data_IF_504823281737
#
_entry.id   IF_504823281737
#
_cell.length_a   1.000
_cell.length_b   1.000
_cell.length_c   1.000
_cell.angle_alpha   90.00
_cell.angle_beta   90.00
_cell.angle_gamma   90.00
#
_symmetry.space_group_name_H-M   'P 1'
#
loop_
_entity.id
_entity.type
_entity.pdbx_description
1 polymer ?
#
# COMPACT_ATOMS: atom_id res chain seq x y z
N UNK A 1 38.69 19.94 16.51
CA UNK A 1 38.27 20.56 15.75
C UNK A 1 37.77 19.70 15.05
N UNK A 2 38.06 18.35 14.43
CA UNK A 2 37.29 17.53 13.50
C UNK A 2 36.57 16.65 14.27
N UNK A 3 36.32 15.98 15.13
CA UNK A 3 35.39 15.29 16.49
C UNK A 3 33.77 16.65 16.30
N UNK A 4 33.57 17.81 16.12
CA UNK A 4 32.84 18.74 16.42
C UNK A 4 32.32 18.74 14.92
N UNK A 5 33.28 19.25 13.91
CA UNK A 5 32.45 18.93 12.30
C UNK A 5 31.85 17.37 12.26
N UNK A 6 32.00 16.46 12.44
CA UNK A 6 31.71 15.33 12.53
C UNK A 6 30.39 15.03 13.33
N UNK A 7 29.75 15.28 14.20
CA UNK A 7 28.71 15.18 15.12
C UNK A 7 27.58 16.30 14.43
N UNK A 8 28.01 17.66 13.63
CA UNK A 8 27.60 18.36 13.33
C UNK A 8 26.63 17.93 11.65
N UNK A 9 27.61 17.35 11.27
CA UNK A 9 27.33 16.22 9.67
C UNK A 9 26.18 15.38 10.15
N UNK A 10 26.31 14.35 11.42
CA UNK A 10 25.75 13.68 11.70
C UNK A 10 24.12 14.44 12.85
N UNK A 11 24.23 15.42 12.84
CA UNK A 11 23.21 16.05 12.98
C UNK A 11 22.34 16.59 11.96
N UNK A 12 22.66 17.24 11.17
CA UNK A 12 22.24 17.96 10.03
C UNK A 12 21.26 16.93 8.89
N UNK A 13 22.38 15.42 8.83
CA UNK A 13 21.74 14.29 8.46
C UNK A 13 20.08 13.98 8.64
N UNK A 14 20.36 13.99 10.06
CA UNK A 14 19.60 13.12 10.73
C UNK A 14 18.25 14.26 10.78
N UNK A 15 18.71 15.81 11.06
CA UNK A 15 17.40 16.64 10.41
C UNK A 15 16.59 16.86 9.37
N UNK A 16 17.33 16.70 8.24
CA UNK A 16 17.27 16.16 6.93
C UNK A 16 16.31 15.22 6.49
N UNK A 17 16.49 14.05 6.94
CA UNK A 17 15.58 12.70 7.06
C UNK A 17 14.84 12.98 8.08
N UNK A 18 14.18 13.42 8.85
CA UNK A 18 13.77 13.98 9.64
C UNK A 18 12.39 14.97 9.42
N UNK A 19 12.52 15.79 8.45
CA UNK A 19 12.48 17.25 7.90
C UNK A 19 11.11 16.26 6.31
N UNK A 20 12.25 15.53 6.11
CA UNK A 20 12.03 14.60 4.41
C UNK A 20 11.06 13.68 5.09
N UNK A 21 11.08 12.68 6.42
CA UNK A 21 9.73 11.80 6.95
C UNK A 21 8.98 12.75 7.20
N UNK A 22 8.59 14.05 7.79
CA UNK A 22 7.47 14.71 8.41
C UNK A 22 6.79 15.12 7.17
N UNK A 23 7.72 15.62 5.96
CA UNK A 23 6.63 15.84 4.85
C UNK A 23 6.07 14.69 4.29
N UNK A 24 6.61 13.57 4.21
CA UNK A 24 5.28 12.12 3.61
C UNK A 24 4.05 11.98 4.55
N UNK A 25 4.82 12.12 5.97
CA UNK A 25 3.97 11.82 6.85
C UNK A 25 2.88 13.06 7.24
N UNK A 26 3.32 13.88 6.32
CA UNK A 26 1.91 15.22 6.27
C UNK A 26 1.17 15.16 5.39
N UNK A 27 1.42 14.45 4.08
CA UNK A 27 1.21 14.34 3.15
C UNK A 27 -0.17 13.25 3.30
N UNK A 28 0.09 12.28 4.45
CA UNK A 28 -1.29 11.40 4.75
C UNK A 28 -2.61 11.93 4.61
N UNK A 29 -3.55 11.09 3.23
CA UNK A 29 -5.29 11.06 3.74
C UNK A 29 -6.02 10.78 4.73
N UNK A 30 -5.28 11.75 6.23
CA UNK A 30 -5.61 10.55 7.26
C UNK A 30 -7.26 10.79 7.76
N UNK A 31 -7.69 11.47 7.41
CA UNK A 31 -9.72 12.21 7.26
C UNK A 31 -9.97 10.82 6.64
N UNK A 32 -9.62 10.59 5.15
CA UNK A 32 -10.19 9.53 4.18
C UNK A 32 -9.59 7.96 4.40
N UNK A 33 -8.59 7.59 5.04
CA UNK A 33 -7.98 6.65 5.96
C UNK A 33 -8.89 5.99 6.76
N UNK A 34 -9.31 6.90 7.84
CA UNK A 34 -10.13 6.68 8.72
C UNK A 34 -11.36 6.53 8.95
N UNK A 35 -11.88 7.40 7.33
CA UNK A 35 -13.40 7.21 7.11
C UNK A 35 -13.68 5.56 6.54
N UNK A 36 -12.54 5.10 5.40
CA UNK A 36 -12.68 3.58 5.09
C UNK A 36 -12.57 2.48 6.17
N UNK A 37 -12.85 2.77 7.43
CA UNK A 37 -13.17 1.86 8.85
C UNK A 37 -14.94 1.53 8.51
N UNK A 38 -15.46 2.29 8.52
CA UNK A 38 -16.98 2.38 8.39
C UNK A 38 -17.58 2.70 6.68
N UNK A 39 -16.80 2.65 5.47
CA UNK A 39 -17.48 3.18 4.29
C UNK A 39 -17.29 2.08 3.61
N UNK A 40 -17.85 1.86 2.43
CA UNK A 40 -17.47 0.91 1.40
C UNK A 40 -16.54 2.11 0.07
N UNK A 41 -15.99 1.62 -0.87
CA UNK A 41 -15.77 2.34 -2.58
C UNK A 41 -16.77 2.07 -3.38
N UNK A 42 -16.91 2.69 -4.04
CA UNK A 42 -17.63 3.04 -5.19
C UNK A 42 -16.92 3.27 -6.46
N UNK A 43 -16.46 2.32 -7.65
CA UNK A 43 -15.17 2.68 -8.74
C UNK A 43 -16.22 3.37 -9.49
N UNK A 44 -15.22 4.29 -10.15
CA UNK A 44 -15.47 5.85 -10.93
C UNK A 44 -14.63 5.70 -11.91
N UNK A 45 -14.86 6.21 -13.05
CA UNK A 45 -14.44 6.23 -13.89
C UNK A 45 -13.39 7.85 -14.22
N UNK A 46 -12.03 8.08 -14.69
CA UNK A 46 -11.94 9.63 -14.45
C UNK A 46 -10.86 9.70 -15.56
N UNK A 47 -11.19 10.28 -16.81
CA UNK A 47 -10.13 10.32 -17.92
C UNK A 47 -9.45 9.34 -18.34
N UNK A 48 -10.60 8.15 -18.26
CA UNK A 48 -10.12 6.75 -18.91
C UNK A 48 -9.32 5.90 -17.60
N UNK A 49 -9.28 6.30 -16.61
CA UNK A 49 -8.37 6.11 -15.67
C UNK A 49 -9.38 5.08 -14.57
N UNK A 50 -9.52 3.96 -13.65
CA UNK A 50 -10.62 4.05 -12.74
C UNK A 50 -9.72 4.51 -11.38
N UNK A 51 -10.67 5.54 -10.20
CA UNK A 51 -10.64 5.65 -8.97
C UNK A 51 -11.63 5.56 -8.43
N UNK A 52 -11.46 5.51 -7.01
CA UNK A 52 -12.36 4.88 -6.10
C UNK A 52 -12.75 6.37 -5.09
N UNK A 53 -14.48 5.88 -4.75
CA UNK A 53 -15.06 7.76 -3.92
C UNK A 53 -15.59 6.55 -3.08
N UNK A 54 -15.24 7.03 -1.70
CA UNK A 54 -16.21 6.72 -0.55
C UNK A 54 -17.56 7.03 -0.69
N UNK A 55 -18.45 5.51 -0.07
CA UNK A 55 -19.68 5.10 -0.53
C UNK A 55 -20.36 5.16 0.98
N UNK A 56 -21.40 5.37 1.44
CA UNK A 56 -22.07 5.19 2.72
C UNK A 56 -22.80 4.26 2.44
N UNK A 57 -23.55 4.13 1.36
CA UNK A 57 -24.59 2.13 1.19
C UNK A 57 -23.42 1.82 0.01
N UNK A 58 -23.18 0.48 0.51
CA UNK A 58 -22.45 -0.55 -0.14
C UNK A 58 -23.26 -0.71 -1.18
N UNK A 59 -22.46 -0.66 -2.68
CA UNK A 59 -22.69 -0.89 -4.10
C UNK A 59 -23.09 -2.35 -4.39
N UNK A 60 -23.20 -2.49 -5.86
CA UNK A 60 -24.27 -3.63 -5.86
C UNK A 60 -22.85 -4.33 -6.33
N UNK A 61 -22.26 -4.22 -6.67
CA UNK A 61 -20.83 -4.99 -7.09
C UNK A 61 -19.90 -5.31 -5.52
N UNK A 62 -20.25 -4.43 -4.59
CA UNK A 62 -19.21 -5.10 -3.51
C UNK A 62 -19.44 -6.13 -2.51
N UNK A 63 -18.46 -6.69 -2.10
CA UNK A 63 -18.73 -8.24 -1.21
C UNK A 63 -17.71 -7.76 0.30
N UNK A 64 -18.54 -8.02 1.03
CA UNK A 64 -18.12 -8.53 2.63
C UNK A 64 -17.14 -9.29 2.60
N UNK A 65 -15.97 -9.32 3.51
CA UNK A 65 -14.83 -10.87 2.90
C UNK A 65 -15.35 -11.95 3.36
N UNK A 66 -16.09 -12.02 4.42
CA UNK A 66 -17.41 -13.42 4.96
C UNK A 66 -17.76 -13.92 3.32
N UNK A 67 -18.19 -13.01 2.50
CA UNK A 67 -19.00 -13.63 1.48
C UNK A 67 -18.23 -14.20 0.16
N UNK A 68 -16.76 -13.85 0.16
CA UNK A 68 -15.94 -14.20 -0.54
C UNK A 68 -15.38 -15.61 -0.02
N UNK A 69 -15.49 -16.82 -0.73
CA UNK A 69 -14.66 -17.87 -0.86
C UNK A 69 -13.37 -18.15 -0.19
N UNK A 70 -13.16 -18.36 0.65
CA UNK A 70 -11.97 -18.61 1.56
C UNK A 70 -11.25 -19.11 0.41
N UNK A 71 -10.97 -20.16 0.25
CA UNK A 71 -10.37 -20.53 -0.66
C UNK A 71 -9.40 -19.57 -1.85
N UNK A 72 -11.00 -19.04 -2.47
CA UNK A 72 -10.29 -18.38 -3.00
C UNK A 72 -9.60 -17.10 -2.66
N UNK A 73 -9.81 -16.38 -1.30
CA UNK A 73 -8.95 -15.11 -1.26
C UNK A 73 -7.44 -15.71 -0.41
N UNK A 74 -7.43 -17.06 0.09
CA UNK A 74 -6.45 -17.60 0.48
C UNK A 74 -5.40 -17.83 -0.68
N UNK A 75 -5.79 -18.19 -1.69
CA UNK A 75 -4.87 -18.61 -2.83
C UNK A 75 -4.29 -17.02 -3.30
N UNK A 76 -5.31 -16.15 -3.34
CA UNK A 76 -4.46 -14.74 -3.97
C UNK A 76 -3.76 -14.15 -2.44
N UNK A 77 -4.27 -14.58 -1.55
CA UNK A 77 -2.91 -13.89 -0.08
C UNK A 77 -1.72 -14.20 -0.16
N UNK A 78 -1.75 -16.30 -0.28
CA UNK A 78 -0.16 -17.02 -0.38
C UNK A 78 0.36 -16.03 -1.64
N UNK A 79 -0.07 -16.03 -3.10
CA UNK A 79 0.61 -15.59 -4.15
C UNK A 79 0.68 -14.18 -4.24
N UNK A 80 0.09 -13.49 -3.02
CA UNK A 80 0.34 -11.89 -3.63
C UNK A 80 1.40 -11.57 -1.82
N UNK A 81 0.95 -12.06 -1.35
CA UNK A 81 1.75 -11.27 -0.09
C UNK A 81 1.43 -12.81 1.91
N UNK A 82 2.37 -13.85 1.36
CA UNK A 82 2.09 -14.80 2.22
C UNK A 82 2.18 -14.45 3.91
N UNK A 83 2.65 -12.74 4.27
CA UNK A 83 3.00 -12.75 5.62
C UNK A 83 1.99 -11.85 5.77
N UNK A 84 1.07 -11.69 4.79
CA UNK A 84 0.04 -10.76 5.18
C UNK A 84 -0.63 -9.76 6.47
N UNK A 85 -0.65 -11.06 7.20
CA UNK A 85 -1.26 -10.42 9.11
C UNK A 85 0.19 -10.18 9.71
N UNK A 86 1.52 -10.72 9.43
CA UNK A 86 2.41 -10.18 10.62
C UNK A 86 3.37 -9.03 10.46
N UNK A 87 2.99 -8.53 9.24
CA UNK A 87 3.89 -7.03 8.53
C UNK A 87 3.30 -5.72 8.71
N UNK A 88 3.46 -4.93 9.12
CA UNK A 88 2.84 -3.76 8.75
C UNK A 88 2.90 -2.50 8.35
N UNK A 89 2.00 -3.02 6.77
CA UNK A 89 2.16 -2.55 5.98
C UNK A 89 3.03 -2.94 4.84
N UNK A 90 3.35 -3.22 5.24
CA UNK A 90 5.44 -3.15 4.08
C UNK A 90 5.92 -4.53 4.92
N UNK A 91 6.73 -5.54 3.75
CA UNK A 91 7.29 -6.60 4.32
C UNK A 91 9.13 -6.47 4.10
N UNK A 92 10.13 -5.72 4.96
CA UNK A 92 11.13 -5.79 4.78
C UNK A 92 12.11 -6.88 4.48
N UNK A 93 11.53 -8.22 4.90
CA UNK A 93 11.87 -10.06 4.70
C UNK A 93 11.84 -9.67 2.76
N UNK A 94 10.72 -9.41 2.49
CA UNK A 94 10.88 -9.23 0.73
C UNK A 94 11.10 -8.22 0.09
N UNK A 95 11.15 -7.44 0.31
CA UNK A 95 12.26 -6.34 -0.25
C UNK A 95 13.61 -6.42 -0.17
N UNK A 96 14.16 -7.18 1.39
CA UNK A 96 15.36 -8.16 1.20
C UNK A 96 16.13 -9.00 -0.03
N UNK A 97 15.06 -9.79 0.37
CA UNK A 97 15.17 -10.95 -0.60
C UNK A 97 15.02 -10.59 -2.12
N UNK A 98 14.09 -10.01 -2.28
CA UNK A 98 14.06 -9.48 -3.78
C UNK A 98 15.07 -8.92 -4.31
N UNK A 99 15.93 -8.08 -3.74
CA UNK A 99 17.56 -6.87 -4.24
C UNK A 99 18.51 -8.01 -3.77
N UNK A 100 18.30 -8.50 -3.06
CA UNK A 100 19.24 -10.31 -3.07
C UNK A 100 19.43 -11.38 -4.36
N UNK A 101 18.02 -11.40 -4.83
CA UNK A 101 18.22 -12.13 -5.22
C UNK A 101 18.61 -11.64 -7.12
N UNK A 102 18.15 -10.04 -7.35
CA UNK A 102 18.03 -9.33 -8.18
C UNK A 102 19.71 -9.15 -8.81
N UNK A 103 20.44 -8.53 -7.25
CA UNK A 103 21.53 -8.51 -7.24
C UNK A 103 22.58 -9.89 -8.09
N UNK A 104 22.44 -11.70 -6.96
CA UNK A 104 22.98 -12.67 -7.72
C UNK A 104 22.60 -12.68 -8.93
N UNK A 105 21.51 -12.69 -9.03
CA UNK A 105 21.11 -13.54 -10.45
C UNK A 105 21.37 -12.55 -12.01
N UNK A 106 21.46 -11.37 -11.19
CA UNK A 106 21.68 -9.90 -12.13
C UNK A 106 20.56 -10.24 -13.03
N UNK A 107 18.84 -10.08 -12.44
CA UNK A 107 17.74 -10.27 -13.23
C UNK A 107 17.47 -9.19 -12.68
N UNK A 108 16.44 -8.13 -13.57
CA UNK A 108 15.22 -7.19 -12.67
C UNK A 108 14.55 -7.50 -11.21
N UNK A 109 14.37 -6.65 -10.72
CA UNK A 109 13.57 -6.36 -9.29
C UNK A 109 12.74 -7.44 -9.00
N UNK A 110 12.23 -8.48 -9.03
CA UNK A 110 11.12 -8.86 -8.78
C UNK A 110 9.95 -7.85 -7.79
N UNK A 111 8.69 -8.32 -8.04
CA UNK A 111 7.44 -7.57 -7.23
C UNK A 111 7.75 -8.15 -5.74
N UNK A 112 7.99 -6.92 -4.33
CA UNK A 112 7.96 -6.81 -3.34
C UNK A 112 7.23 -6.01 -2.35
N UNK A 113 5.17 -5.64 -3.07
CA UNK A 113 4.60 -4.77 -2.96
C UNK A 113 3.60 -5.84 -1.71
N UNK A 114 3.46 -5.20 -0.78
CA UNK A 114 2.28 -5.70 0.47
C UNK A 114 1.08 -5.92 -0.69
N UNK A 115 0.19 -5.94 0.01
CA UNK A 115 -1.47 -6.16 -0.36
C UNK A 115 -1.54 -4.67 0.17
N UNK A 116 -1.13 -4.21 1.47
CA UNK A 116 -1.62 -2.98 2.19
C UNK A 116 -0.98 -2.04 0.98
N UNK A 117 0.20 -1.61 0.19
CA UNK A 117 0.99 -1.13 -0.55
C UNK A 117 -0.51 -1.11 -1.80
N UNK A 118 -0.86 -2.72 -2.70
CA UNK A 118 -1.44 -1.91 -3.70
C UNK A 118 -2.58 -1.48 -3.29
N UNK A 119 -3.34 -1.85 -1.86
CA UNK A 119 -4.44 -1.09 -1.50
C UNK A 119 -4.20 0.74 -1.79
N UNK A 120 -3.08 1.04 -1.32
CA UNK A 120 -2.78 2.15 -1.00
C UNK A 120 -2.49 3.12 -2.36
N UNK A 121 -2.15 2.02 -3.41
CA UNK A 121 -1.72 2.68 -5.07
C UNK A 121 -2.95 2.91 -5.79
N UNK A 122 -3.75 1.96 -5.55
CA UNK A 122 -4.65 2.02 -6.38
C UNK A 122 -6.48 2.87 -5.38
N UNK A 123 -6.29 3.23 -4.43
CA UNK A 123 -6.61 4.51 -3.83
C UNK A 123 -6.06 5.84 -4.17
N UNK A 124 -4.94 6.25 -4.52
CA UNK A 124 -4.48 7.49 -3.65
C UNK A 124 -3.45 7.91 -4.75
N UNK A 125 -2.87 6.69 -6.14
CA UNK A 125 -1.75 7.50 -7.00
C UNK A 125 -2.42 6.77 -8.38
N UNK A 126 -2.12 7.47 -9.02
CA UNK A 126 -2.12 7.13 -10.69
C UNK A 126 -1.01 5.93 -10.95
N UNK A 127 -1.01 5.45 -12.24
CA UNK A 127 -0.46 4.17 -12.30
C UNK A 127 1.17 4.65 -12.79
N UNK A 128 1.67 6.06 -12.94
CA UNK A 128 2.88 6.93 -12.86
C UNK A 128 3.86 6.12 -11.94
N UNK A 129 4.96 5.38 -12.40
CA UNK A 129 6.31 5.27 -11.87
C UNK A 129 7.07 5.86 -11.47
N UNK A 130 7.20 6.79 -10.06
CA UNK A 130 8.36 7.25 -9.73
C UNK A 130 8.54 6.62 -8.31
N UNK A 131 9.47 6.99 -8.00
CA UNK A 131 10.46 6.38 -6.24
C UNK A 131 9.91 7.82 -5.44
N UNK A 132 9.04 8.96 -5.68
CA UNK A 132 8.46 9.80 -4.64
C UNK A 132 7.20 9.02 -4.39
N UNK A 133 6.32 8.67 -5.49
CA UNK A 133 5.09 7.80 -5.85
C UNK A 133 5.29 6.57 -4.49
N UNK A 134 6.67 6.15 -4.54
CA UNK A 134 6.66 4.44 -3.95
C UNK A 134 7.33 5.22 -2.37
N UNK A 135 7.78 6.29 -2.65
CA UNK A 135 8.18 6.21 -0.93
C UNK A 135 6.94 6.95 -0.39
N UNK A 136 5.85 7.65 -1.02
CA UNK A 136 4.69 7.77 -0.44
C UNK A 136 3.80 6.62 -0.26
N UNK A 137 3.53 5.91 -1.17
CA UNK A 137 3.27 3.97 -0.49
C UNK A 137 3.28 3.19 0.88
N UNK A 138 4.81 3.44 1.13
CA UNK A 138 5.02 3.17 2.10
C UNK A 138 4.88 3.96 3.49
N UNK A 139 4.61 5.09 3.27
CA UNK A 139 3.91 5.71 4.33
C UNK A 139 2.74 6.07 4.55
N UNK A 140 2.11 5.68 3.84
CA UNK A 140 0.41 5.59 3.59
C UNK A 140 0.15 4.11 3.99
N UNK A 141 0.82 3.05 3.69
CA UNK A 141 0.66 1.63 3.82
C UNK A 141 0.95 1.57 5.26
N UNK A 142 1.92 1.90 6.39
CA UNK A 142 2.19 1.61 7.53
C UNK A 142 0.57 2.61 8.22
N UNK A 143 0.70 3.81 7.98
CA UNK A 143 -0.52 4.79 8.02
C UNK A 143 -1.64 3.64 8.26
N UNK A 144 -2.08 3.33 6.85
CA UNK A 144 -3.34 2.40 6.77
C UNK A 144 -3.80 1.26 7.61
N UNK A 145 -2.11 0.34 7.52
CA UNK A 145 -2.40 -0.36 8.17
C UNK A 145 -2.69 -0.41 9.87
N UNK A 146 -1.89 1.02 10.49
CA UNK A 146 -2.34 0.81 11.78
C UNK A 146 -3.88 1.27 12.01
N UNK A 147 -4.47 2.11 10.88
CA UNK A 147 -5.36 2.41 11.46
C UNK A 147 -6.73 1.29 10.59
N UNK A 148 -6.72 0.37 9.79
CA UNK A 148 -7.67 -0.46 9.82
C UNK A 148 -7.07 -2.10 10.48
N UNK A 149 -8.12 -3.22 10.58
CA UNK A 149 -7.55 -4.51 10.24
C UNK A 149 -7.32 -5.31 9.13
N UNK A 150 -6.37 -6.06 9.67
CA UNK A 150 -5.96 -6.85 7.86
C UNK A 150 -7.15 -7.31 7.50
N UNK A 151 -8.65 -7.85 8.28
CA UNK A 151 -9.54 -8.15 7.74
C UNK A 151 -10.48 -7.31 6.60
N UNK A 152 -10.36 -5.84 7.06
CA UNK A 152 -10.77 -4.69 6.35
C UNK A 152 -9.94 -4.18 5.56
N UNK A 153 -8.28 -4.26 5.30
CA UNK A 153 -7.67 -4.10 3.93
C UNK A 153 -7.74 -5.33 3.31
N UNK A 154 -7.60 -6.61 3.69
CA UNK A 154 -7.88 -7.77 2.88
C UNK A 154 -9.48 -7.32 1.71
N UNK A 155 -10.57 -6.97 2.56
CA UNK A 155 -12.15 -6.92 1.88
C UNK A 155 -11.90 -5.90 0.63
N UNK A 156 -11.46 -4.66 1.37
CA UNK A 156 -10.84 -3.55 0.43
C UNK A 156 -9.90 -4.10 -1.07
N UNK A 157 -8.94 -4.48 -1.10
CA UNK A 157 -7.98 -5.49 -1.47
C UNK A 157 -8.70 -5.84 -2.92
N UNK A 158 -9.90 -7.17 -2.18
CA UNK A 158 -9.90 -7.72 -2.87
C UNK A 158 -11.50 -7.63 -3.69
N UNK A 159 -11.81 -6.24 -3.95
CA UNK A 159 -13.09 -5.33 -4.14
C UNK A 159 -12.29 -4.03 -4.84
N UNK A 160 -11.29 -4.18 -5.24
CA UNK A 160 -10.52 -3.01 -5.74
C UNK A 160 -9.56 -3.18 -6.63
N UNK A 161 -8.82 -4.17 -6.02
CA UNK A 161 -7.89 -4.76 -7.27
C UNK A 161 -8.10 -5.00 -8.47
N UNK A 162 -7.43 -5.01 -9.48
CA UNK A 162 -7.40 -5.17 -11.52
C UNK A 162 -7.05 -6.68 -11.38
N UNK A 163 -7.80 -7.51 -11.54
CA UNK A 163 -7.61 -9.28 -11.90
C UNK A 163 -7.36 -9.71 -13.10
N UNK A 164 -7.74 -8.78 -14.35
CA UNK A 164 -7.89 -8.53 -15.82
C UNK A 164 -8.13 -7.18 -16.60
N UNK A 165 -7.77 -6.85 -17.87
CA UNK A 165 -8.16 -5.93 -18.28
C UNK A 165 -9.25 -5.41 -18.25
N UNK A 166 -10.05 -3.98 -17.12
CA UNK A 166 -11.18 -3.62 -17.10
C UNK A 166 -11.99 -4.58 -16.22
N UNK A 167 -11.21 -5.53 -15.17
CA UNK A 167 -11.79 -6.27 -14.55
C UNK A 167 -11.17 -5.98 -13.15
N UNK A 168 -12.30 -5.50 -12.27
CA UNK A 168 -11.98 -4.88 -10.98
C UNK A 168 -13.10 -5.66 -9.98
N UNK A 169 -12.22 -5.82 -8.81
CA UNK A 169 -12.90 -6.61 -7.66
C UNK A 169 -13.47 -8.31 -7.91
N UNK A 170 -13.44 -8.56 -7.12
CA UNK A 170 -13.52 -10.03 -6.82
C UNK A 170 -15.36 -10.30 -6.71
N UNK A 171 -16.15 -11.07 -7.08
CA UNK A 171 -17.48 -11.47 -7.83
C UNK A 171 -18.17 -12.41 -7.52
#
# INVERSE_FOLDING_TARGET
MIKKAGILLILSTAILMASVSFFFLASIPRSHIKKLKTSYLRKTYKNKSVSYQLATKKPHDWKVLRNISEPAYQAILVSEDWDFYHHPGYDLSQIKEAVNESILKRKRLRGASTITQQVVKNLYFNNERSYTRKIKEFFFSMYLDHTLTKKKILEIYLNIIEYGEGLYGIK
#
